data_IF_219750132816
#
_entry.id   IF_219750132816
#
_cell.length_a   1.000
_cell.length_b   1.000
_cell.length_c   1.000
_cell.angle_alpha   90.00
_cell.angle_beta   90.00
_cell.angle_gamma   90.00
#
_symmetry.space_group_name_H-M   'P 1'
#
loop_
_entity.id
_entity.type
_entity.pdbx_description
1 polymer ?
#
# COMPACT_ATOMS: atom_id res chain seq x y z
N UNK A 1 19.96 11.47 7.09
CA UNK A 1 18.50 12.52 7.13
C UNK A 1 18.09 12.88 8.49
N UNK A 2 17.79 14.39 8.81
CA UNK A 2 16.94 14.93 9.68
C UNK A 2 15.56 14.86 9.95
N UNK A 3 15.44 14.38 8.40
CA UNK A 3 13.64 13.91 8.55
C UNK A 3 13.15 12.91 9.20
N UNK A 4 12.07 13.23 10.16
CA UNK A 4 11.68 12.78 11.24
C UNK A 4 9.75 12.84 11.27
N UNK A 5 9.41 13.83 10.57
CA UNK A 5 7.97 13.46 10.21
C UNK A 5 7.74 14.46 9.04
N UNK A 6 6.44 14.17 8.31
CA UNK A 6 6.27 14.66 7.04
C UNK A 6 6.34 15.99 6.79
N UNK A 7 6.10 17.13 7.46
CA UNK A 7 6.81 18.04 6.94
C UNK A 7 8.01 19.05 7.10
N UNK A 8 9.10 17.60 7.61
CA UNK A 8 10.45 18.16 7.03
C UNK A 8 11.02 17.33 5.97
N UNK A 9 9.89 16.80 4.94
CA UNK A 9 10.39 16.63 3.85
C UNK A 9 10.40 17.47 2.65
N UNK A 10 10.22 19.03 3.11
CA UNK A 10 10.37 20.34 2.16
C UNK A 10 11.75 20.23 1.44
N UNK A 11 11.82 20.02 0.13
CA UNK A 11 13.17 19.88 -0.35
C UNK A 11 14.04 18.41 -0.80
N UNK A 12 13.30 17.05 -0.58
CA UNK A 12 13.59 16.07 0.19
C UNK A 12 13.56 15.67 -1.46
N UNK A 13 14.70 14.45 -1.47
CA UNK A 13 14.41 13.78 -2.67
C UNK A 13 13.47 12.50 -2.23
N UNK A 14 12.89 12.08 -2.66
CA UNK A 14 11.23 10.96 -2.24
C UNK A 14 11.48 9.96 -3.33
N UNK A 15 11.77 8.64 -3.11
CA UNK A 15 11.70 7.47 -3.75
C UNK A 15 9.92 7.08 -3.54
N UNK A 16 9.62 6.91 -4.88
CA UNK A 16 8.31 5.80 -4.65
C UNK A 16 8.26 4.98 -6.02
N UNK A 17 7.35 3.77 -5.93
CA UNK A 17 7.87 2.52 -6.71
C UNK A 17 7.75 2.67 -7.82
N UNK A 18 6.53 3.67 -8.56
CA UNK A 18 6.42 4.11 -9.75
C UNK A 18 5.29 5.38 -9.72
N UNK A 19 5.40 5.92 -10.58
CA UNK A 19 4.56 7.45 -10.81
C UNK A 19 3.15 7.04 -11.06
N UNK A 20 2.68 8.24 -10.76
CA UNK A 20 0.91 7.90 -10.96
C UNK A 20 0.29 6.47 -10.96
N UNK A 21 0.46 5.96 -9.55
CA UNK A 21 -0.29 5.07 -8.37
C UNK A 21 -0.31 5.46 -7.25
N UNK A 22 -0.82 4.21 -6.26
CA UNK A 22 -1.55 4.30 -5.18
C UNK A 22 -0.59 4.99 -4.14
N UNK A 23 0.88 4.58 -4.05
CA UNK A 23 1.97 4.83 -3.15
C UNK A 23 2.34 6.53 -3.45
N UNK A 24 2.00 7.17 -4.83
CA UNK A 24 2.19 8.29 -4.75
C UNK A 24 1.09 9.09 -4.17
N UNK A 25 -0.17 8.95 -4.78
CA UNK A 25 -1.82 9.48 -4.14
C UNK A 25 -1.40 9.67 -2.66
N UNK A 26 -1.13 8.58 -2.17
CA UNK A 26 -1.11 8.35 -0.84
C UNK A 26 -0.13 9.38 -0.07
N UNK A 27 0.84 9.09 -0.76
CA UNK A 27 2.42 10.23 -0.03
C UNK A 27 1.99 11.93 -0.40
N UNK A 28 1.36 12.09 -1.69
CA UNK A 28 0.66 13.31 -1.69
C UNK A 28 -0.05 14.04 -0.55
N UNK A 29 -1.19 13.16 -0.26
CA UNK A 29 -1.90 13.30 0.92
C UNK A 29 -1.19 13.67 2.15
N UNK A 30 -0.28 12.97 2.30
CA UNK A 30 0.79 13.08 3.70
C UNK A 30 1.12 14.21 3.46
N UNK A 31 1.85 14.61 2.70
CA UNK A 31 2.19 15.92 2.30
C UNK A 31 1.49 17.38 2.54
N UNK A 32 0.14 17.00 1.74
CA UNK A 32 -0.87 17.72 2.13
C UNK A 32 -1.80 18.20 3.20
N UNK A 33 -1.60 16.81 4.49
CA UNK A 33 -1.87 17.27 5.58
C UNK A 33 -0.55 17.70 6.23
N UNK A 34 0.48 17.50 5.84
CA UNK A 34 1.56 18.26 6.36
C UNK A 34 1.83 19.96 6.15
N UNK A 35 0.91 20.14 5.10
CA UNK A 35 1.41 21.73 4.41
C UNK A 35 2.36 21.98 3.31
N UNK A 36 2.69 20.35 2.40
CA UNK A 36 3.09 20.39 1.43
C UNK A 36 2.63 20.03 0.23
N UNK A 37 3.01 20.34 -0.78
CA UNK A 37 2.88 19.82 -2.00
C UNK A 37 3.74 18.88 -3.08
N UNK A 38 3.61 18.30 -3.84
CA UNK A 38 4.28 17.25 -5.04
C UNK A 38 5.63 18.08 -5.22
N UNK A 39 4.99 19.56 -5.27
CA UNK A 39 5.92 20.41 -5.86
C UNK A 39 7.05 21.06 -5.05
N UNK A 40 6.88 20.61 -3.30
CA UNK A 40 8.01 20.86 -2.41
C UNK A 40 9.10 19.75 -2.04
N UNK A 41 8.78 18.46 -2.94
CA UNK A 41 9.55 17.70 -2.77
C UNK A 41 10.07 17.04 -4.30
N UNK A 42 11.19 16.53 -4.59
CA UNK A 42 11.76 15.93 -5.52
C UNK A 42 10.91 14.64 -5.77
N UNK A 43 10.33 14.45 -6.71
CA UNK A 43 9.80 12.15 -6.65
C UNK A 43 11.20 11.88 -7.75
N UNK A 44 11.52 10.54 -7.46
CA UNK A 44 12.49 9.34 -8.36
C UNK A 44 11.28 7.89 -8.19
N UNK A 45 11.43 7.53 -9.51
CA UNK A 45 10.94 6.54 -9.63
C UNK A 45 12.06 5.02 -9.43
N UNK A 46 11.56 4.56 -8.28
CA UNK A 46 12.65 3.66 -7.62
C UNK A 46 11.86 1.96 -7.18
N UNK A 47 11.98 0.82 -7.82
CA UNK A 47 11.46 -0.51 -7.20
C UNK A 47 11.67 -0.81 -5.75
N UNK A 48 10.94 -0.76 -5.31
CA UNK A 48 10.79 -1.20 -3.84
C UNK A 48 12.29 -1.75 -3.54
N UNK A 49 12.42 -2.90 -3.58
CA UNK A 49 14.09 -3.96 -3.66
C UNK A 49 15.25 -2.96 -3.89
N UNK A 50 15.01 -2.12 -4.32
CA UNK A 50 15.87 -0.65 -4.76
C UNK A 50 16.03 0.17 -4.04
N UNK A 51 15.15 0.74 -3.08
CA UNK A 51 14.76 1.67 -2.62
C UNK A 51 15.98 2.29 -1.12
N UNK A 52 15.84 0.83 -0.59
CA UNK A 52 16.52 0.48 0.36
C UNK A 52 18.14 1.06 0.25
N UNK A 53 18.49 0.79 -0.55
CA UNK A 53 19.80 0.70 -0.78
C UNK A 53 20.11 1.73 -1.40
N UNK A 54 19.15 3.12 -2.50
CA UNK A 54 19.58 3.98 -2.74
C UNK A 54 19.27 5.48 -1.46
N UNK A 55 18.30 4.39 -0.56
CA UNK A 55 18.66 5.47 1.02
C UNK A 55 19.91 4.99 1.56
N UNK A 56 20.25 3.61 1.10
CA UNK A 56 21.75 3.81 2.11
C UNK A 56 23.21 4.80 1.48
N UNK A 57 22.65 4.67 0.35
CA UNK A 57 23.92 5.64 -0.30
C UNK A 57 23.73 6.65 -0.40
N UNK A 58 22.61 7.72 0.24
CA UNK A 58 22.63 9.09 0.05
C UNK A 58 21.60 9.61 -1.57
N UNK A 59 21.68 8.79 -2.13
CA UNK A 59 20.70 9.05 -3.36
C UNK A 59 19.51 9.47 -3.39
N UNK A 60 18.60 9.35 -2.12
CA UNK A 60 17.11 9.59 -1.73
C UNK A 60 17.40 9.88 -0.37
N UNK A 61 16.55 10.74 0.17
CA UNK A 61 16.14 11.35 1.68
C UNK A 61 15.30 10.68 2.47
N UNK A 62 14.32 9.98 1.59
CA UNK A 62 13.33 9.47 1.63
C UNK A 62 12.38 8.10 1.22
N UNK A 63 12.53 7.14 1.53
CA UNK A 63 11.69 5.96 0.87
C UNK A 63 10.52 5.82 1.04
N UNK A 64 9.38 5.78 -0.06
CA UNK A 64 7.47 5.44 0.31
C UNK A 64 7.67 3.74 -0.35
N UNK A 65 8.02 3.14 0.99
CA UNK A 65 7.85 1.85 0.71
C UNK A 65 6.68 0.88 1.67
N UNK A 66 6.67 -0.43 0.97
CA UNK A 66 5.73 -1.31 1.43
C UNK A 66 5.77 -2.56 2.91
N UNK A 67 6.01 -3.15 3.01
CA UNK A 67 6.19 -4.03 4.19
C UNK A 67 6.57 -5.28 2.95
N UNK A 68 8.33 -6.16 2.95
CA UNK A 68 8.96 -5.96 4.15
C UNK A 68 9.86 -4.76 3.98
N UNK A 69 9.87 -3.98 3.23
CA UNK A 69 11.15 -3.42 2.73
C UNK A 69 11.12 -2.00 4.01
N UNK A 70 9.89 -1.70 4.62
CA UNK A 70 9.91 -1.06 5.49
C UNK A 70 10.52 -1.13 6.75
N UNK A 71 10.13 -2.79 7.01
CA UNK A 71 10.74 -3.13 8.27
C UNK A 71 12.35 -2.89 8.26
N UNK A 72 12.97 -3.79 6.93
CA UNK A 72 14.17 -3.90 6.41
C UNK A 72 15.01 -2.25 6.78
N UNK A 73 14.64 -1.07 6.36
CA UNK A 73 15.34 -0.24 6.57
C UNK A 73 15.60 0.39 8.05
N UNK A 74 14.41 -0.10 8.52
CA UNK A 74 14.51 0.67 10.34
C UNK A 74 15.51 -0.32 10.87
N UNK A 75 15.16 -1.74 10.51
CA UNK A 75 16.18 -2.28 11.13
C UNK A 75 17.83 -2.80 10.68
N UNK A 76 18.30 -2.40 9.27
CA UNK A 76 19.54 -2.53 8.63
C UNK A 76 19.79 -1.21 9.08
N UNK A 77 19.44 0.00 8.60
CA UNK A 77 19.92 1.27 8.66
C UNK A 77 19.26 2.60 9.51
N UNK A 78 18.69 1.25 10.48
CA UNK A 78 18.35 2.29 11.80
C UNK A 78 17.24 3.73 10.99
N UNK A 79 17.14 3.54 10.27
CA UNK A 79 16.16 4.84 9.28
C UNK A 79 14.79 4.99 9.80
N UNK A 80 14.53 6.48 10.42
CA UNK A 80 13.15 7.20 10.88
C UNK A 80 12.30 6.42 10.40
N UNK A 81 10.82 6.35 11.09
CA UNK A 81 9.49 6.13 10.26
C UNK A 81 9.39 7.55 10.11
N UNK A 82 8.97 7.77 9.39
CA UNK A 82 8.27 9.27 9.18
C UNK A 82 6.82 9.48 9.29
N UNK A 83 6.60 8.58 9.16
CA UNK A 83 4.14 8.05 8.64
C UNK A 83 4.02 7.05 8.34
N UNK A 84 3.16 6.93 8.62
CA UNK A 84 2.38 5.77 8.00
C UNK A 84 1.35 6.54 6.80
N UNK A 85 1.66 5.92 5.78
CA UNK A 85 0.90 6.63 4.21
C UNK A 85 -0.88 6.71 3.82
N UNK A 86 -1.24 5.21 4.82
CA UNK A 86 -2.32 4.82 5.15
C UNK A 86 -3.19 4.97 6.55
N UNK A 87 -2.71 5.82 7.26
CA UNK A 87 -3.31 6.49 8.21
C UNK A 87 -3.85 7.81 7.99
N UNK A 88 -4.49 8.19 9.26
CA UNK A 88 -5.61 9.52 9.36
C UNK A 88 -6.48 9.57 7.89
N UNK A 89 -6.63 10.26 6.79
CA UNK A 89 -7.48 10.42 5.80
C UNK A 89 -7.97 9.41 4.74
N UNK A 90 -6.81 8.61 5.39
CA UNK A 90 -6.77 6.72 4.03
C UNK A 90 -6.38 5.87 5.20
N UNK A 91 -6.96 5.92 6.40
CA UNK A 91 -7.45 4.70 7.35
C UNK A 91 -8.39 3.65 6.79
N UNK A 92 -8.34 2.88 6.90
CA UNK A 92 -9.30 1.47 6.32
C UNK A 92 -9.24 1.85 4.62
N UNK A 93 -8.45 2.65 4.23
CA UNK A 93 -8.49 2.60 2.56
C UNK A 93 -7.99 1.21 1.53
N UNK A 94 -8.56 0.88 0.83
CA UNK A 94 -8.33 -0.41 0.32
C UNK A 94 -7.07 0.08 -0.76
N UNK A 95 -6.24 -0.72 -0.06
CA UNK A 95 -5.17 -0.62 -0.83
C UNK A 95 -4.56 -1.22 -2.15
N UNK A 96 -5.56 -2.96 -1.73
CA UNK A 96 -5.50 -3.95 -2.71
C UNK A 96 -6.64 -4.48 -3.17
N UNK A 97 -7.07 -5.43 -3.88
CA UNK A 97 -8.15 -6.30 -4.36
C UNK A 97 -7.91 -7.23 -5.48
N UNK A 98 -9.10 -8.52 -5.36
CA UNK A 98 -8.65 -9.63 -6.88
C UNK A 98 -9.44 -8.72 -7.67
N UNK A 99 -9.20 -8.92 -8.91
CA UNK A 99 -10.53 -8.58 -10.10
C UNK A 99 -10.34 -9.19 -10.96
N UNK A 100 -11.20 -9.34 -11.69
CA UNK A 100 -11.24 -9.77 -13.53
C UNK A 100 -11.84 -9.73 -14.30
N UNK A 101 -12.25 -10.05 -15.51
CA UNK A 101 -12.88 -9.15 -16.44
C UNK A 101 -14.33 -9.95 -16.37
N UNK A 102 -15.42 -8.98 -17.12
CA UNK A 102 -16.54 -9.59 -16.72
C UNK A 102 -17.32 -10.63 -17.35
N UNK A 103 -16.45 -10.92 -18.57
CA UNK A 103 -16.75 -12.06 -19.66
C UNK A 103 -16.71 -13.35 -18.88
N UNK A 104 -15.40 -13.29 -18.06
CA UNK A 104 -14.30 -14.27 -17.01
C UNK A 104 -15.49 -14.59 -15.82
N UNK A 105 -16.07 -13.49 -15.35
CA UNK A 105 -16.96 -13.72 -14.41
C UNK A 105 -18.22 -14.29 -15.05
N UNK A 106 -18.98 -14.19 -15.74
CA UNK A 106 -19.81 -14.24 -16.49
C UNK A 106 -20.41 -15.89 -16.81
N UNK A 107 -18.91 -15.85 -17.78
CA UNK A 107 -19.15 -17.52 -18.12
C UNK A 107 -18.38 -18.34 -16.67
N UNK A 108 -17.93 -18.10 -15.70
CA UNK A 108 -17.54 -19.07 -14.56
C UNK A 108 -17.61 -18.55 -13.05
N UNK A 109 -19.20 -18.54 -12.71
CA UNK A 109 -19.76 -17.93 -11.85
C UNK A 109 -19.50 -18.61 -10.30
N UNK A 110 -19.69 -20.31 -10.97
CA UNK A 110 -18.83 -21.04 -9.77
C UNK A 110 -17.24 -21.34 -9.33
N UNK A 111 -16.68 -20.98 -10.21
CA UNK A 111 -14.80 -20.33 -9.96
C UNK A 111 -14.85 -19.55 -9.21
N UNK A 112 -15.74 -17.88 -9.30
CA UNK A 112 -15.56 -17.08 -8.46
C UNK A 112 -16.43 -17.27 -6.83
N UNK A 113 -16.79 -17.80 -6.88
CA UNK A 113 -17.81 -18.28 -5.85
C UNK A 113 -16.70 -19.17 -4.79
N UNK A 114 -16.20 -20.33 -5.58
CA UNK A 114 -15.49 -21.45 -4.94
C UNK A 114 -13.60 -20.21 -4.63
N UNK A 115 -13.52 -19.26 -5.23
CA UNK A 115 -12.44 -18.52 -4.53
C UNK A 115 -12.87 -17.77 -3.88
N UNK A 116 -14.00 -16.84 -3.55
CA UNK A 116 -14.44 -16.26 -2.70
C UNK A 116 -15.14 -16.73 -1.30
N UNK A 117 -14.65 -17.90 -1.00
CA UNK A 117 -14.93 -18.91 -0.13
C UNK A 117 -13.75 -18.97 0.25
N UNK A 118 -12.65 -19.88 -0.39
CA UNK A 118 -11.45 -19.78 -0.28
C UNK A 118 -10.59 -18.53 0.52
N UNK A 119 -10.88 -17.37 -0.55
CA UNK A 119 -10.46 -16.49 0.08
C UNK A 119 -10.48 -16.07 1.28
N UNK A 120 -11.87 -16.07 1.59
CA UNK A 120 -12.73 -15.63 3.05
C UNK A 120 -12.03 -16.21 4.47
N UNK A 121 -11.98 -17.55 3.89
CA UNK A 121 -11.23 -19.03 4.84
C UNK A 121 -9.48 -18.59 5.32
N UNK A 122 -9.12 -17.95 3.89
CA UNK A 122 -7.78 -17.76 4.04
C UNK A 122 -7.66 -16.23 5.56
N UNK A 123 -8.42 -15.52 4.31
CA UNK A 123 -8.36 -14.14 5.64
C UNK A 123 -8.73 -14.45 7.02
N UNK A 124 -9.59 -15.23 7.31
CA UNK A 124 -10.52 -15.71 8.93
C UNK A 124 -8.83 -15.85 9.11
N UNK A 125 -7.96 -17.04 9.02
CA UNK A 125 -7.00 -17.81 9.33
C UNK A 125 -5.81 -16.47 9.57
N UNK A 126 -5.51 -15.49 8.57
CA UNK A 126 -4.34 -14.85 8.64
C UNK A 126 -4.42 -13.86 9.89
N UNK A 127 -6.01 -13.69 9.65
CA UNK A 127 -6.44 -12.57 10.81
C UNK A 127 -6.77 -12.38 12.45
N UNK A 128 -6.90 -14.08 12.61
CA UNK A 128 -7.52 -14.33 13.73
C UNK A 128 -6.65 -15.87 14.09
N UNK A 129 -5.83 -16.21 13.56
CA UNK A 129 -4.53 -17.29 14.15
C UNK A 129 -3.34 -16.44 14.26
N UNK A 130 -2.67 -16.62 15.69
CA UNK A 130 -1.71 -15.64 15.98
C UNK A 130 -0.60 -16.37 14.90
N UNK A 131 0.22 -15.80 14.42
CA UNK A 131 1.47 -16.25 13.65
C UNK A 131 1.20 -16.98 12.27
N UNK A 132 -0.24 -17.50 11.72
CA UNK A 132 0.06 -17.35 10.84
C UNK A 132 0.51 -16.78 9.60
N UNK A 133 0.36 -15.53 9.57
CA UNK A 133 1.26 -14.49 8.57
C UNK A 133 2.66 -15.04 8.86
N UNK A 134 2.98 -14.65 9.69
CA UNK A 134 4.40 -15.11 9.80
C UNK A 134 5.06 -16.00 9.43
N UNK A 135 4.11 -17.35 10.15
CA UNK A 135 4.69 -18.55 9.21
C UNK A 135 4.53 -19.34 8.23
N UNK A 136 3.59 -18.28 7.30
CA UNK A 136 2.89 -18.39 5.70
C UNK A 136 4.39 -17.67 4.82
N UNK A 137 4.75 -16.27 5.45
CA UNK A 137 5.42 -15.48 4.76
C UNK A 137 6.83 -15.78 4.07
N UNK A 138 7.28 -16.47 4.88
CA UNK A 138 8.43 -16.90 4.31
C UNK A 138 8.67 -18.35 3.18
N UNK A 139 7.52 -18.95 2.98
CA UNK A 139 7.33 -19.99 2.34
C UNK A 139 7.83 -19.25 1.26
N UNK A 140 7.19 -18.26 0.65
CA UNK A 140 6.50 -17.80 -0.65
C UNK A 140 7.49 -16.48 -1.09
N UNK A 141 8.03 -15.81 -0.27
CA UNK A 141 8.85 -14.90 -0.26
C UNK A 141 10.26 -14.82 0.30
N UNK A 142 11.20 -13.47 0.13
CA UNK A 142 12.80 -13.98 0.74
C UNK A 142 12.80 -13.65 2.25
N UNK A 143 11.78 -13.49 2.68
CA UNK A 143 12.25 -13.00 4.32
C UNK A 143 12.15 -14.25 5.29
N UNK A 144 13.21 -13.90 6.12
CA UNK A 144 12.81 -14.89 7.11
C UNK A 144 12.29 -14.91 7.88
N UNK A 145 11.90 -15.92 9.16
CA UNK A 145 11.23 -16.27 10.02
C UNK A 145 11.44 -15.36 10.83
N UNK A 146 12.70 -14.51 11.45
CA UNK A 146 12.92 -13.71 11.98
C UNK A 146 12.27 -12.07 11.77
N UNK A 147 12.29 -12.05 10.15
CA UNK A 147 11.84 -10.73 9.82
C UNK A 147 10.17 -11.16 9.51
N UNK A 148 9.68 -12.48 9.29
CA UNK A 148 8.53 -12.33 9.36
C UNK A 148 7.76 -11.91 10.36
N UNK A 149 8.51 -12.44 11.78
CA UNK A 149 7.87 -12.18 13.18
C UNK A 149 7.95 -10.61 13.44
N UNK A 150 8.56 -9.79 12.78
CA UNK A 150 8.45 -8.64 13.11
C UNK A 150 8.00 -7.62 12.15
N UNK A 151 7.26 -7.81 11.15
CA UNK A 151 6.52 -7.34 10.10
C UNK A 151 5.18 -6.56 10.59
N UNK A 152 5.13 -5.29 9.77
CA UNK A 152 3.52 -4.53 9.93
C UNK A 152 2.97 -5.70 8.83
N UNK A 153 2.12 -6.43 9.61
CA UNK A 153 1.06 -6.50 8.37
C UNK A 153 -0.16 -5.47 8.08
N UNK A 154 -0.58 -5.81 6.89
CA UNK A 154 -1.72 -4.90 6.55
C UNK A 154 -2.77 -5.42 6.85
N UNK A 155 -3.60 -4.98 7.33
CA UNK A 155 -5.22 -5.37 7.57
C UNK A 155 -5.94 -5.42 6.45
N UNK A 156 -5.93 -7.12 6.95
CA UNK A 156 -6.83 -7.63 6.32
C UNK A 156 -8.41 -8.17 6.32
N UNK A 157 -9.37 -8.20 4.85
CA UNK A 157 -10.65 -8.09 5.00
C UNK A 157 -11.44 -9.27 4.14
N UNK A 158 -12.14 -9.86 4.22
CA UNK A 158 -12.59 -10.79 3.15
C UNK A 158 -14.18 -10.18 2.98
N UNK A 159 -14.24 -10.19 1.49
CA UNK A 159 -15.06 -9.48 0.61
C UNK A 159 -15.27 -8.39 0.47
N UNK A 160 -15.93 -7.40 -0.15
CA UNK A 160 -15.84 -6.45 -0.82
C UNK A 160 -17.14 -5.44 -0.05
N UNK A 161 -16.66 -4.48 0.09
CA UNK A 161 -17.66 -3.39 0.46
C UNK A 161 -17.30 -1.88 -0.39
N UNK A 162 -18.71 -2.10 -0.74
CA UNK A 162 -18.90 -0.97 -1.99
C UNK A 162 -18.41 0.42 -1.29
N UNK A 163 -19.07 0.58 -0.57
CA UNK A 163 -19.11 2.45 0.44
C UNK A 163 -17.43 2.67 0.90
N UNK A 164 -16.83 1.37 0.66
CA UNK A 164 -14.90 1.54 1.19
C UNK A 164 -14.30 1.67 -0.33
N UNK A 165 -14.65 0.45 -1.25
CA UNK A 165 -14.23 0.54 -2.95
C UNK A 165 -14.87 2.28 -3.48
N UNK A 166 -15.72 2.93 -3.06
CA UNK A 166 -16.51 4.26 -3.50
C UNK A 166 -15.24 5.19 -3.12
N UNK A 167 -14.50 4.99 -1.97
CA UNK A 167 -13.62 6.03 -1.85
C UNK A 167 -11.95 6.01 -2.76
N UNK A 168 -11.67 5.22 -3.51
CA UNK A 168 -11.01 5.22 -4.23
C UNK A 168 -11.10 5.65 -5.14
N UNK A 169 -12.01 6.06 -6.35
CA UNK A 169 -12.05 6.71 -7.10
C UNK A 169 -12.95 7.95 -7.07
N UNK A 170 -13.14 8.52 -5.62
CA UNK A 170 -13.85 9.63 -5.59
C UNK A 170 -12.65 10.42 -4.90
N UNK A 171 -11.44 9.89 -4.48
CA UNK A 171 -10.37 10.63 -4.09
C UNK A 171 -9.32 10.62 -5.27
N UNK A 172 -9.17 9.66 -6.41
CA UNK A 172 -8.52 9.74 -8.12
C UNK A 172 -8.95 11.26 -9.00
N UNK A 173 -10.65 11.17 -8.55
CA UNK A 173 -10.99 12.19 -8.81
C UNK A 173 -10.83 13.51 -8.00
N UNK A 174 -10.70 13.93 -6.97
CA UNK A 174 -10.20 14.67 -5.75
C UNK A 174 -8.44 15.32 -6.09
N UNK A 175 -7.99 14.17 -6.74
CA UNK A 175 -6.06 14.18 -7.15
C UNK A 175 -5.85 14.85 -8.30
N UNK A 176 -7.29 15.17 -9.32
CA UNK A 176 -7.43 15.12 -11.17
C UNK A 176 -6.64 13.76 -11.52
N UNK A 177 -6.26 12.68 -11.06
CA UNK A 177 -6.17 11.77 -11.75
C UNK A 177 -7.58 11.05 -12.30
N UNK A 178 -8.59 11.01 -12.25
CA UNK A 178 -9.62 11.13 -12.85
C UNK A 178 -10.42 12.20 -13.81
N UNK A 179 -10.80 12.46 -14.66
CA UNK A 179 -11.76 13.53 -15.48
C UNK A 179 -13.06 13.41 -15.09
N UNK A 180 -13.77 12.32 -14.20
CA UNK A 180 -15.02 12.05 -14.12
C UNK A 180 -14.98 10.84 -13.22
N UNK A 181 -16.52 11.32 -12.54
CA UNK A 181 -16.72 10.47 -11.56
C UNK A 181 -16.82 8.99 -11.87
N UNK A 182 -16.87 7.88 -10.99
CA UNK A 182 -17.05 6.61 -11.39
C UNK A 182 -18.00 6.06 -9.88
N UNK A 183 -18.98 5.27 -10.74
CA UNK A 183 -19.41 4.47 -9.27
C UNK A 183 -19.11 2.98 -9.14
N UNK A 184 -18.19 3.19 -8.19
CA UNK A 184 -17.89 1.99 -7.70
C UNK A 184 -18.93 0.24 -7.69
N UNK A 185 -20.03 0.85 -7.58
CA UNK A 185 -21.04 -0.18 -7.80
C UNK A 185 -20.98 -0.80 -8.80
N UNK A 186 -20.54 0.01 -10.33
CA UNK A 186 -20.56 -0.69 -11.75
C UNK A 186 -20.25 -1.39 -11.50
N UNK A 187 -19.09 -2.04 -10.50
CA UNK A 187 -17.86 -2.97 -11.50
C UNK A 187 -17.37 -3.91 -10.10
N UNK A 188 -18.46 -3.73 -9.19
CA UNK A 188 -18.05 -4.46 -7.96
C UNK A 188 -19.11 -5.83 -8.03
N UNK A 189 -18.42 -6.86 -7.97
CA UNK A 189 -18.89 -8.37 -8.05
C UNK A 189 -19.68 -9.00 -6.67
N UNK A 190 -20.81 -8.66 -6.89
CA UNK A 190 -21.17 -9.51 -5.34
C UNK A 190 -21.26 -10.93 -5.42
#
# INVERSE_FOLDING_TARGET
>A
SGIVEPADMAGATVAVNTLDNIVQMALEIELQDAGLTLDDVTLVEIPFPEQTAALELGNVDVISVVEPFGTIARTTLEANFVGDMFDGRLEGFPVAGWQVTEDFAAENPNTIAAFNRAFAKATDIAVNEEGALAAIVPTYTSATPELAAILNYPNMIAGLDVDTLQQVPDLMLEQGLLNEAINAADHALS
#
